data_IF_341638248539
#
_entry.id   IF_341638248539
#
_cell.length_a   1.000
_cell.length_b   1.000
_cell.length_c   1.000
_cell.angle_alpha   90.00
_cell.angle_beta   90.00
_cell.angle_gamma   90.00
#
_symmetry.space_group_name_H-M   'P 1'
#
loop_
_entity.id
_entity.type
_entity.pdbx_description
1 polymer ?
#
# COMPACT_ATOMS: atom_id res chain seq x y z
N UNK A 1 2.13 6.73 19.20
CA UNK A 1 2.75 6.61 17.98
C UNK A 1 2.29 5.77 17.05
N UNK A 2 1.33 5.13 16.88
CA UNK A 2 0.40 3.96 16.19
C UNK A 2 -0.40 4.64 15.19
N UNK A 3 -1.17 5.55 15.95
CA UNK A 3 -2.13 6.41 15.04
C UNK A 3 -1.44 7.60 13.59
N UNK A 4 -0.30 8.09 14.69
CA UNK A 4 0.56 9.01 14.03
C UNK A 4 1.15 8.17 12.94
N UNK A 5 1.96 6.90 12.91
CA UNK A 5 2.26 6.41 11.32
C UNK A 5 1.06 6.31 10.68
N UNK A 6 -0.22 5.80 11.11
CA UNK A 6 -0.80 5.26 10.11
C UNK A 6 -1.86 6.92 8.98
N UNK A 7 -1.51 8.08 9.78
CA UNK A 7 -1.34 9.30 9.22
C UNK A 7 -0.61 9.46 8.23
N UNK A 8 1.01 9.20 8.52
CA UNK A 8 1.98 9.33 7.67
C UNK A 8 1.91 8.21 6.48
N UNK A 9 1.68 7.32 6.43
CA UNK A 9 1.29 6.32 5.50
C UNK A 9 0.26 6.70 4.87
N UNK A 10 -0.99 6.75 5.32
CA UNK A 10 -2.39 7.42 4.32
C UNK A 10 -1.51 8.78 3.34
N UNK A 11 -0.43 9.76 4.33
CA UNK A 11 -0.28 11.03 3.16
C UNK A 11 0.80 10.32 1.98
N UNK A 12 1.58 9.36 2.64
CA UNK A 12 2.74 8.69 1.94
C UNK A 12 2.30 8.07 0.20
N UNK A 13 0.69 7.26 0.83
CA UNK A 13 -0.03 6.22 -0.19
C UNK A 13 -0.91 7.42 -1.34
N UNK A 14 -1.52 8.82 -0.89
CA UNK A 14 -1.74 9.80 -1.97
C UNK A 14 -0.75 10.22 -2.38
N UNK A 15 0.32 10.70 -1.95
CA UNK A 15 1.51 11.39 -3.11
C UNK A 15 2.01 10.09 -3.80
N UNK A 16 2.05 8.91 -3.74
CA UNK A 16 2.52 7.35 -4.12
C UNK A 16 1.36 7.55 -5.48
N UNK A 17 -0.12 7.48 -5.11
CA UNK A 17 -1.19 7.71 -6.20
C UNK A 17 -1.11 8.71 -7.36
N UNK A 18 -1.33 9.58 -6.83
CA UNK A 18 -0.34 11.10 -7.49
C UNK A 18 0.66 10.74 -8.44
N UNK A 19 1.53 10.71 -8.00
CA UNK A 19 3.05 10.27 -8.77
C UNK A 19 2.58 9.37 -9.79
N UNK A 20 2.22 8.35 -9.54
CA UNK A 20 1.66 6.87 -10.24
C UNK A 20 1.37 7.83 -11.29
N UNK A 21 0.40 8.62 -10.98
CA UNK A 21 -1.02 9.15 -12.47
C UNK A 21 -0.19 10.07 -13.08
N UNK A 22 0.96 10.74 -12.22
CA UNK A 22 1.65 11.48 -13.24
C UNK A 22 3.02 10.54 -14.20
N UNK A 23 3.59 9.22 -13.70
CA UNK A 23 4.48 8.39 -14.83
C UNK A 23 5.80 9.04 -15.09
N UNK A 24 6.18 9.19 -13.71
CA UNK A 24 7.54 9.65 -13.11
C UNK A 24 8.07 8.48 -13.24
N UNK A 25 9.14 7.94 -13.89
CA UNK A 25 9.97 7.16 -14.43
C UNK A 25 11.00 6.75 -12.77
N UNK A 26 11.74 8.15 -12.60
CA UNK A 26 12.29 7.53 -11.23
C UNK A 26 11.33 7.31 -9.90
N UNK A 27 9.97 7.61 -9.73
CA UNK A 27 9.18 7.66 -8.65
C UNK A 27 8.86 5.39 -8.75
N UNK A 28 8.82 5.23 -9.92
CA UNK A 28 8.23 3.82 -10.15
C UNK A 28 9.16 2.69 -9.96
N UNK A 29 10.78 3.35 -10.22
CA UNK A 29 11.46 2.38 -9.87
C UNK A 29 12.61 2.47 -8.56
N UNK A 30 12.17 3.50 -7.70
CA UNK A 30 12.81 4.23 -5.89
C UNK A 30 11.33 3.74 -5.25
N UNK A 31 10.59 4.29 -5.58
CA UNK A 31 9.82 4.69 -4.19
C UNK A 31 8.75 3.62 -4.01
N UNK A 32 8.23 2.66 -5.20
CA UNK A 32 7.33 1.62 -5.22
C UNK A 32 8.00 0.61 -4.41
N UNK A 33 9.22 0.02 -4.94
CA UNK A 33 9.51 -1.25 -3.49
C UNK A 33 9.41 -0.22 -2.33
N UNK A 34 9.74 0.40 -2.00
CA UNK A 34 9.93 1.51 -0.56
C UNK A 34 8.50 1.74 -0.03
N UNK A 35 7.44 1.95 -0.71
CA UNK A 35 6.13 2.27 -0.49
C UNK A 35 5.42 0.38 -0.28
N UNK A 36 5.94 -0.05 -1.06
CA UNK A 36 5.23 -1.54 -0.95
C UNK A 36 5.57 -2.13 0.50
N UNK A 37 7.38 -2.35 1.01
CA UNK A 37 7.61 -2.75 2.33
C UNK A 37 6.60 -1.58 3.21
N UNK A 38 6.54 -0.47 3.52
CA UNK A 38 5.84 0.22 4.28
C UNK A 38 4.59 -0.17 4.35
N UNK A 39 3.54 -0.19 3.31
CA UNK A 39 2.48 -0.80 3.23
C UNK A 39 1.64 -2.56 4.22
N UNK A 40 3.56 -3.19 2.91
CA UNK A 40 3.57 -4.56 3.97
C UNK A 40 3.01 -4.48 5.57
N UNK A 41 4.45 -3.66 5.99
CA UNK A 41 4.53 -3.34 7.88
C UNK A 41 3.48 -3.29 8.29
N UNK A 42 2.44 -1.81 7.91
CA UNK A 42 1.43 -1.59 8.24
C UNK A 42 0.16 -2.20 8.54
N UNK A 43 0.29 -3.14 6.59
CA UNK A 43 -1.07 -4.63 7.12
C UNK A 43 -0.84 -5.77 7.92
N UNK A 44 0.76 -5.95 8.36
CA UNK A 44 1.30 -6.70 9.22
C UNK A 44 0.87 -6.27 10.24
N UNK A 45 1.07 -5.19 10.74
CA UNK A 45 0.31 -4.32 12.27
C UNK A 45 -1.12 -4.16 12.46
N UNK A 46 -1.83 -4.27 11.80
CA UNK A 46 -3.53 -3.86 11.54
C UNK A 46 -3.46 -5.37 11.84
N UNK A 47 -3.27 -6.31 10.87
CA UNK A 47 -3.53 -7.72 11.19
C UNK A 47 -3.71 -8.27 12.59
N UNK A 48 -2.11 -8.26 12.93
CA UNK A 48 -1.75 -8.34 14.59
C UNK A 48 -3.08 -7.95 15.35
N UNK A 49 -3.01 -6.46 15.40
CA UNK A 49 -4.06 -5.42 16.47
C UNK A 49 -5.56 -6.03 16.11
N UNK A 50 -5.92 -6.59 14.63
CA UNK A 50 -7.06 -7.44 14.41
C UNK A 50 -7.41 -8.68 14.75
N UNK A 51 -6.52 -9.74 15.28
CA UNK A 51 -6.34 -10.57 15.89
C UNK A 51 -6.76 -10.38 17.41
N UNK A 52 -5.63 -9.48 17.60
CA UNK A 52 -6.06 -8.83 19.40
C UNK A 52 -8.05 -8.53 19.51
N UNK A 53 -8.04 -7.60 18.73
CA UNK A 53 -9.27 -6.46 18.96
C UNK A 53 -10.92 -7.22 18.26
N UNK A 54 -10.17 -7.79 17.41
CA UNK A 54 -11.53 -8.35 16.44
C UNK A 54 -12.20 -7.32 16.09
N UNK A 55 -11.11 -5.97 15.89
CA UNK A 55 -12.49 -4.97 15.20
C UNK A 55 -12.06 -4.76 13.63
N UNK A 56 -13.30 -4.79 13.04
CA UNK A 56 -13.53 -4.72 11.49
C UNK A 56 -12.85 -3.68 10.69
N UNK A 57 -12.57 -2.34 11.98
CA UNK A 57 -11.80 -0.93 10.87
C UNK A 57 -10.27 -1.51 10.79
N UNK A 58 -9.29 -2.70 11.63
CA UNK A 58 -8.48 -2.95 11.07
C UNK A 58 -7.99 -4.05 9.98
N UNK A 59 -9.07 -4.64 9.28
CA UNK A 59 -8.64 -4.87 8.23
C UNK A 59 -9.02 -3.85 6.93
N UNK A 60 -9.74 -2.95 7.06
CA UNK A 60 -9.39 -2.07 6.04
C UNK A 60 -8.15 -1.89 4.99
N UNK A 61 -6.99 -1.75 6.18
CA UNK A 61 -5.96 -0.98 5.26
C UNK A 61 -5.36 -2.48 4.70
N UNK A 62 -5.24 -3.94 5.56
CA UNK A 62 -4.62 -4.87 5.19
C UNK A 62 -5.13 -5.56 3.39
N UNK A 63 -6.92 -5.32 3.74
CA UNK A 63 -7.54 -5.87 2.31
C UNK A 63 -7.17 -4.76 1.19
N UNK A 64 -7.57 -3.65 1.44
CA UNK A 64 -6.99 -2.43 0.84
C UNK A 64 -5.65 -2.38 -0.16
N UNK A 65 -4.21 -2.75 0.55
CA UNK A 65 -3.38 -3.19 0.21
C UNK A 65 -3.16 -4.22 -0.88
N UNK A 66 -4.19 -5.92 -0.51
CA UNK A 66 -4.17 -6.96 -0.99
C UNK A 66 -4.91 -6.79 -2.53
N UNK A 67 -5.39 -5.35 -2.51
CA UNK A 67 -6.30 -4.96 -3.71
C UNK A 67 -6.05 -4.60 -4.40
N UNK A 68 -4.90 -3.35 -4.03
CA UNK A 68 -3.43 -2.66 -4.98
C UNK A 68 -2.23 -3.63 -5.32
N UNK A 69 -2.12 -4.56 -4.83
CA UNK A 69 -0.93 -5.65 -4.77
C UNK A 69 -1.82 -6.35 -6.38
N UNK A 70 -2.92 -6.73 -6.13
CA UNK A 70 -3.27 -7.46 -7.16
C UNK A 70 -3.23 -6.57 -8.35
N UNK A 71 -4.21 -5.74 -8.34
CA UNK A 71 -3.81 -4.19 -9.86
C UNK A 71 -2.66 -4.73 -10.09
N UNK A 72 -1.53 -3.56 -9.37
CA UNK A 72 -0.19 -4.13 -9.49
C UNK A 72 0.50 -4.83 -10.62
N UNK A 73 0.08 -6.03 -10.32
CA UNK A 73 0.46 -7.64 -10.81
C UNK A 73 -0.12 -7.66 -12.22
N UNK A 74 -1.75 -7.70 -11.89
CA UNK A 74 -2.28 -7.04 -12.81
C UNK A 74 -2.11 -6.38 -14.17
N UNK A 75 -2.09 -5.57 -13.85
CA UNK A 75 -1.35 -4.52 -14.80
C UNK A 75 0.28 -4.69 -15.82
N UNK A 76 1.01 -4.97 -14.41
CA UNK A 76 2.21 -5.94 -14.86
C UNK A 76 2.21 -6.85 -15.90
N UNK A 77 1.58 -8.12 -15.80
CA UNK A 77 1.15 -8.92 -16.60
C UNK A 77 0.40 -8.15 -18.24
N UNK A 78 -0.37 -7.50 -18.03
CA UNK A 78 -1.03 -6.64 -19.05
C UNK A 78 0.18 -5.99 -20.16
N UNK A 79 0.96 -5.29 -19.38
CA UNK A 79 2.17 -4.61 -20.07
C UNK A 79 3.06 -5.25 -20.33
N UNK A 80 3.22 -6.68 -20.29
CA UNK A 80 4.41 -7.91 -20.56
C UNK A 80 3.59 -8.42 -22.14
N UNK A 81 2.44 -8.66 -21.86
CA UNK A 81 1.97 -9.48 -22.71
C UNK A 81 1.63 -8.37 -23.67
N UNK A 82 1.63 -7.18 -23.98
CA UNK A 82 1.27 -6.19 -25.17
C UNK A 82 2.13 -5.82 -25.61
#
# INVERSE_FOLDING_TARGET
>A
MAKIRHIIVGIVSVMYLILFFMKSDVLTKVLTPVLFIILANQAIDEWINYKGTKRKIHLLIPISSLLLAIYAVSNLIYVALS
#
